data_IF_526626382432
#
_entry.id   IF_526626382432
#
_cell.length_a   1.000
_cell.length_b   1.000
_cell.length_c   1.000
_cell.angle_alpha   90.00
_cell.angle_beta   90.00
_cell.angle_gamma   90.00
#
_symmetry.space_group_name_H-M   'P 1'
#
loop_
_entity.id
_entity.type
_entity.pdbx_description
1 polymer ?
#
# COMPACT_ATOMS: atom_id res chain seq x y z
N UNK A 1 13.30 -20.68 0.15
CA UNK A 1 13.21 -20.51 -1.06
C UNK A 1 13.17 -19.60 -1.77
N UNK A 2 13.99 -19.06 -1.70
CA UNK A 2 14.86 -18.10 -3.33
C UNK A 2 14.70 -17.88 -4.92
N UNK A 3 13.99 -18.33 -5.22
CA UNK A 3 13.78 -18.58 -6.56
C UNK A 3 13.23 -16.99 -7.06
N UNK A 4 13.44 -16.11 -6.98
CA UNK A 4 13.63 -14.88 -7.74
C UNK A 4 14.89 -14.90 -8.80
N UNK A 5 14.27 -15.59 -9.80
CA UNK A 5 14.76 -15.00 -10.83
C UNK A 5 15.58 -14.49 -11.04
N UNK A 6 17.03 -13.55 -10.90
CA UNK A 6 17.35 -12.77 -11.25
C UNK A 6 16.97 -11.55 -12.69
N UNK A 7 16.61 -10.86 -12.40
CA UNK A 7 15.78 -9.78 -13.36
C UNK A 7 16.79 -9.46 -14.24
N UNK A 8 17.09 -10.43 -15.40
CA UNK A 8 18.63 -10.55 -16.38
C UNK A 8 17.28 -9.45 -17.50
N UNK A 9 17.92 -7.79 -17.04
CA UNK A 9 17.77 -6.78 -17.94
C UNK A 9 18.69 -7.26 -19.50
N UNK A 10 18.22 -8.36 -20.06
CA UNK A 10 18.17 -8.92 -21.14
C UNK A 10 16.94 -7.47 -22.31
N UNK A 11 17.53 -7.43 -23.43
CA UNK A 11 16.91 -6.27 -23.95
C UNK A 11 16.03 -7.50 -24.93
N UNK A 12 16.08 -8.84 -25.04
CA UNK A 12 15.40 -9.91 -25.56
C UNK A 12 14.03 -10.47 -24.16
N UNK A 13 14.45 -10.47 -23.21
CA UNK A 13 13.31 -10.44 -22.21
C UNK A 13 12.60 -8.88 -21.77
N UNK A 14 13.04 -8.04 -21.95
CA UNK A 14 12.11 -6.98 -22.01
C UNK A 14 11.21 -6.67 -23.21
N UNK A 15 11.76 -7.31 -24.27
CA UNK A 15 10.89 -7.01 -25.96
C UNK A 15 9.61 -8.45 -25.72
N UNK A 16 10.00 -9.25 -24.87
CA UNK A 16 8.96 -10.50 -24.91
C UNK A 16 8.18 -10.11 -23.29
N UNK A 17 8.13 -8.70 -22.71
CA UNK A 17 7.49 -8.73 -21.36
C UNK A 17 6.89 -7.93 -21.83
N UNK A 18 7.50 -6.40 -22.21
CA UNK A 18 6.68 -5.24 -22.69
C UNK A 18 5.46 -5.81 -23.58
N UNK A 19 4.68 -6.48 -24.30
CA UNK A 19 3.41 -6.28 -25.05
C UNK A 19 2.75 -7.13 -23.99
N UNK A 20 3.32 -8.20 -23.10
CA UNK A 20 2.57 -8.81 -22.08
C UNK A 20 1.96 -8.00 -20.94
N UNK A 21 3.01 -6.75 -20.48
CA UNK A 21 2.52 -5.99 -20.05
C UNK A 21 1.68 -4.66 -20.43
N UNK A 22 1.82 -3.94 -21.80
CA UNK A 22 0.90 -3.24 -22.17
C UNK A 22 -0.20 -3.52 -22.65
N UNK A 23 -0.90 -4.80 -22.95
CA UNK A 23 -1.60 -5.50 -23.74
C UNK A 23 -2.78 -6.32 -22.11
N UNK A 24 -2.22 -6.08 -21.23
CA UNK A 24 -3.13 -6.73 -20.06
C UNK A 24 -3.87 -5.79 -19.34
N UNK A 25 -4.96 -5.92 -19.30
CA UNK A 25 -6.19 -5.11 -18.78
C UNK A 25 -6.07 -4.88 -17.37
N UNK A 26 -5.68 -6.00 -16.50
CA UNK A 26 -5.63 -6.25 -15.05
C UNK A 26 -4.79 -4.67 -15.00
N UNK A 27 -3.33 -4.69 -15.68
CA UNK A 27 -2.71 -3.84 -15.47
C UNK A 27 -2.82 -2.13 -15.47
N UNK A 28 -3.70 -2.18 -16.80
CA UNK A 28 -4.58 -0.54 -16.53
C UNK A 28 -5.46 -0.76 -15.50
N UNK A 29 -6.39 -1.67 -15.05
CA UNK A 29 -7.08 -1.16 -13.75
C UNK A 29 -6.55 -0.88 -12.70
N UNK A 30 -5.29 -1.59 -12.49
CA UNK A 30 -4.30 -1.44 -11.07
C UNK A 30 -3.85 0.36 -11.21
N UNK A 31 -3.29 0.53 -12.35
CA UNK A 31 -2.74 1.74 -13.02
C UNK A 31 -3.79 3.10 -12.78
N UNK A 32 -5.26 2.68 -12.99
CA UNK A 32 -6.24 3.44 -12.94
C UNK A 32 -6.77 3.77 -11.84
N UNK A 33 -6.87 2.75 -10.70
CA UNK A 33 -6.98 2.39 -9.38
C UNK A 33 -5.76 3.37 -8.54
N UNK A 34 -4.89 3.48 -9.17
CA UNK A 34 -3.25 4.39 -8.42
C UNK A 34 -3.59 5.50 -8.79
N UNK A 35 -4.17 6.11 -9.74
CA UNK A 35 -4.36 7.02 -10.36
C UNK A 35 -5.40 7.79 -9.72
N UNK A 36 -6.53 6.98 -9.33
CA UNK A 36 -7.69 7.29 -8.84
C UNK A 36 -7.32 8.05 -7.41
N UNK A 37 -6.51 7.11 -6.59
CA UNK A 37 -6.55 7.25 -5.71
C UNK A 37 -5.41 8.25 -5.18
N UNK A 38 -4.44 8.32 -6.16
CA UNK A 38 -3.36 9.44 -6.03
C UNK A 38 -4.42 10.99 -5.83
N UNK A 39 -5.31 11.08 -6.47
CA UNK A 39 -6.64 11.91 -6.81
C UNK A 39 -7.00 12.62 -5.76
N UNK A 40 -7.54 11.19 -5.00
CA UNK A 40 -8.07 11.28 -3.64
C UNK A 40 -7.31 12.09 -2.84
N UNK A 41 -6.47 11.34 -2.51
CA UNK A 41 -5.31 11.52 -2.13
C UNK A 41 -5.25 13.13 -1.67
N UNK A 42 -4.53 13.69 -2.79
CA UNK A 42 -4.18 15.13 -3.19
C UNK A 42 -5.48 15.84 -2.38
N UNK A 43 -6.59 15.86 -3.21
CA UNK A 43 -7.76 16.30 -2.54
C UNK A 43 -8.31 16.42 -0.91
N UNK A 44 -8.03 15.00 -0.62
CA UNK A 44 -7.65 15.55 0.78
C UNK A 44 -6.90 16.11 1.64
N UNK A 45 -5.48 15.86 0.98
CA UNK A 45 -4.77 17.13 1.32
C UNK A 45 -4.69 18.66 1.47
N UNK A 46 -5.78 18.84 0.30
CA UNK A 46 -6.18 19.78 0.21
C UNK A 46 -6.95 20.33 1.26
N UNK A 47 -7.99 19.52 1.84
CA UNK A 47 -8.87 20.24 3.26
C UNK A 47 -8.25 19.69 4.36
N UNK A 48 -7.04 19.13 5.01
CA UNK A 48 -6.85 18.36 5.97
C UNK A 48 -5.36 19.09 6.35
N UNK A 49 -4.57 19.40 7.09
CA UNK A 49 -3.62 19.57 7.56
C UNK A 49 -2.63 18.16 7.15
N UNK A 50 -1.32 18.28 6.89
CA UNK A 50 -0.57 17.20 6.65
C UNK A 50 -0.68 16.39 7.61
N UNK A 51 0.07 17.15 8.89
CA UNK A 51 0.01 16.72 10.75
C UNK A 51 -0.76 15.28 10.68
N UNK A 52 -2.12 15.53 10.10
CA UNK A 52 -3.34 14.62 10.67
C UNK A 52 -3.19 13.65 9.60
N UNK A 53 -2.99 13.95 8.27
CA UNK A 53 -2.98 13.34 7.28
C UNK A 53 -2.59 12.41 7.12
N UNK A 54 -0.84 12.01 7.72
CA UNK A 54 -0.48 11.08 7.94
C UNK A 54 -0.79 9.93 8.88
N UNK A 55 -0.58 10.14 9.96
CA UNK A 55 -1.11 9.29 10.96
C UNK A 55 -2.45 8.87 10.59
N UNK A 56 -3.47 9.30 10.14
CA UNK A 56 -4.77 8.53 9.30
C UNK A 56 -4.36 7.72 8.02
N UNK A 57 -2.76 8.44 7.10
CA UNK A 57 -2.72 7.34 6.31
C UNK A 57 -1.82 5.81 7.41
N UNK A 58 -1.50 6.16 7.86
CA UNK A 58 -0.61 5.02 9.08
C UNK A 58 -1.71 4.18 9.26
N UNK A 59 -2.86 4.65 9.83
CA UNK A 59 -3.77 3.55 10.19
C UNK A 59 -4.24 2.71 9.22
N UNK A 60 -4.35 2.88 7.61
CA UNK A 60 -4.00 1.97 6.83
C UNK A 60 -3.32 0.53 7.16
N UNK A 61 -2.37 0.75 7.54
CA UNK A 61 -1.14 -0.67 8.06
C UNK A 61 -2.02 -1.76 8.97
N UNK A 62 -3.02 -1.74 9.74
CA UNK A 62 -4.49 -2.38 10.20
C UNK A 62 -5.23 -3.17 9.26
N UNK A 63 -5.80 -2.23 8.19
CA UNK A 63 -6.26 -2.52 7.35
C UNK A 63 -5.68 -3.68 6.26
N UNK A 64 -4.34 -2.79 5.40
CA UNK A 64 -3.52 -3.78 5.20
C UNK A 64 -2.80 -5.54 5.99
N UNK A 65 -2.93 -5.40 7.04
CA UNK A 65 -3.14 -6.66 7.94
C UNK A 65 -4.14 -7.43 8.78
N UNK A 66 -5.53 -7.02 8.38
CA UNK A 66 -7.20 -7.27 8.67
C UNK A 66 -7.10 -8.21 6.81
N UNK A 67 -6.59 -7.64 5.79
CA UNK A 67 -6.54 -8.26 4.74
C UNK A 67 -5.78 -9.05 4.31
N UNK A 68 -4.80 -8.86 4.80
CA UNK A 68 -3.59 -10.32 4.55
C UNK A 68 -3.77 -11.23 5.46
N UNK A 69 -4.52 -11.11 6.20
CA UNK A 69 -5.35 -12.18 7.65
C UNK A 69 -6.57 -12.92 6.88
N UNK A 70 -7.65 -12.09 6.08
CA UNK A 70 -9.04 -12.46 5.72
C UNK A 70 -8.83 -12.89 4.29
N UNK A 71 -8.18 -12.04 3.18
CA UNK A 71 -8.39 -12.80 2.00
C UNK A 71 -6.89 -13.25 1.57
N UNK A 72 -5.97 -13.27 2.35
CA UNK A 72 -4.52 -13.82 1.42
C UNK A 72 -4.18 -15.04 2.56
N UNK A 73 -5.02 -15.25 3.94
CA UNK A 73 -5.04 -16.35 4.35
C UNK A 73 -3.11 -16.25 5.47
N UNK A 74 -3.05 -14.93 5.50
CA UNK A 74 -1.14 -15.21 5.86
C UNK A 74 -1.21 -15.30 7.44
N UNK A 75 -0.22 -15.46 7.88
CA UNK A 75 -0.24 -16.19 9.22
C UNK A 75 0.11 -14.59 9.73
N UNK A 76 -1.17 -14.04 10.56
CA UNK A 76 -0.42 -13.18 11.03
C UNK A 76 0.67 -13.20 12.43
N UNK A 77 1.39 -12.81 12.96
CA UNK A 77 2.16 -12.75 14.06
C UNK A 77 1.68 -11.82 15.06
N UNK A 78 2.03 -12.69 16.21
CA UNK A 78 1.60 -11.86 17.54
C UNK A 78 2.43 -10.58 17.53
N UNK A 79 3.31 -10.14 17.45
CA UNK A 79 4.59 -9.17 17.12
C UNK A 79 4.15 -8.16 15.97
N UNK A 80 3.56 -8.88 14.51
CA UNK A 80 2.99 -7.77 13.95
C UNK A 80 1.52 -7.50 14.40
N UNK A 81 1.16 -8.09 15.21
CA UNK A 81 -0.49 -7.05 16.38
C UNK A 81 -0.24 -6.41 17.19
N UNK A 82 1.13 -6.11 17.98
CA UNK A 82 1.68 -5.55 18.56
C UNK A 82 2.48 -4.24 17.82
N UNK A 83 2.65 -4.07 16.78
CA UNK A 83 3.07 -3.50 16.34
C UNK A 83 2.22 -2.51 15.64
N UNK A 84 1.03 -3.03 14.92
CA UNK A 84 -0.07 -2.24 14.63
C UNK A 84 -0.88 -1.39 15.70
N UNK A 85 -0.86 -1.79 16.78
CA UNK A 85 -1.07 -1.34 18.43
C UNK A 85 -0.61 0.03 18.30
N UNK A 86 0.88 -0.18 18.67
CA UNK A 86 1.48 0.78 18.63
C UNK A 86 1.57 1.71 17.53
N UNK A 87 1.36 1.61 16.03
CA UNK A 87 0.98 2.44 15.34
C UNK A 87 -0.38 3.44 15.85
N UNK A 88 -1.47 2.36 16.42
CA UNK A 88 -2.82 3.06 16.27
C UNK A 88 -2.61 3.45 17.38
N UNK A 89 -2.30 3.83 18.55
CA UNK A 89 -1.56 4.65 19.88
C UNK A 89 -1.07 6.00 19.27
N UNK A 90 -0.13 5.86 18.37
CA UNK A 90 0.96 6.83 18.00
C UNK A 90 -0.29 7.69 17.23
N UNK A 91 -0.94 7.11 15.99
CA UNK A 91 -2.20 7.73 15.59
C UNK A 91 -3.17 8.99 16.15
N UNK A 92 -3.80 7.70 17.20
CA UNK A 92 -4.35 8.91 18.24
C UNK A 92 -3.66 9.96 19.12
N UNK A 93 -2.67 9.36 19.25
CA UNK A 93 -1.83 10.38 20.48
C UNK A 93 -1.78 12.25 19.37
N UNK A 94 -0.96 11.76 18.00
CA UNK A 94 -0.93 13.06 17.12
C UNK A 94 -2.66 13.14 16.98
N UNK A 95 -3.48 12.39 16.56
CA UNK A 95 -4.55 13.59 15.96
C UNK A 95 -5.34 13.95 17.05
N UNK A 96 -4.90 13.73 18.64
CA UNK A 96 -5.50 14.54 19.29
C UNK A 96 -4.65 15.78 19.71
N UNK A 97 -3.69 15.82 19.22
CA UNK A 97 -2.40 16.75 19.54
C UNK A 97 -2.88 18.06 18.30
N UNK A 98 -3.50 18.04 17.55
CA UNK A 98 -4.28 18.85 16.61
C UNK A 98 -5.11 19.68 16.40
N UNK A 99 -6.07 19.09 17.24
CA UNK A 99 -7.61 19.89 18.13
C UNK A 99 -7.05 20.33 18.97
#
# INVERSE_FOLDING_TARGET
MNRVGGFEFNASALRAVLPRIVFNPLIWIGFGGFGLGAIFWLGALSRVPLSLAYPILALSYFVVVAEAWLFLHERVTWLRMLGVLVIVIGVVIVGTSEV
#
